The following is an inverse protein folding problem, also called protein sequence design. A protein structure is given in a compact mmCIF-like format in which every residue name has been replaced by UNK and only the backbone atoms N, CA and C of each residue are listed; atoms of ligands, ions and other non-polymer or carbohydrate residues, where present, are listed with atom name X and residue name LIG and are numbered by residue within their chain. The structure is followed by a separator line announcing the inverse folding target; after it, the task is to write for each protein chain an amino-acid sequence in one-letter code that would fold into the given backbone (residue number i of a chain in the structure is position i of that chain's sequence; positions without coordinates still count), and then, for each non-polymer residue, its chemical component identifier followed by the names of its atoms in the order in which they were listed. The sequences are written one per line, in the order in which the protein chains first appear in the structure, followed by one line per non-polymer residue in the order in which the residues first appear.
data_IF_134600599436
#
_entry.id   IF_134600599436
#
_cell.length_a   1.000
_cell.length_b   1.000
_cell.length_c   1.000
_cell.angle_alpha   90.00
_cell.angle_beta   90.00
_cell.angle_gamma   90.00
#
_symmetry.space_group_name_H-M   'P 1'
#
loop_
_entity.id
_entity.type
_entity.pdbx_description
1 polymer ?
#
# COMPACT_ATOMS: atom_id res chain seq x y z
N UNK A 1 -12.21 -2.85 -11.68
CA UNK A 1 -10.96 -2.89 -10.88
C UNK A 1 -10.31 -1.85 -10.78
N UNK A 2 -9.26 -2.14 -9.41
CA UNK A 2 -8.91 -1.01 -8.78
C UNK A 2 -7.48 -0.48 -9.05
N UNK A 3 -7.16 0.70 -9.27
CA UNK A 3 -5.56 0.78 -9.49
C UNK A 3 -5.33 1.90 -7.91
N UNK A 4 -4.12 1.72 -7.45
CA UNK A 4 -3.89 2.28 -6.06
C UNK A 4 -2.70 2.47 -6.06
N UNK A 5 -2.44 3.96 -5.79
CA UNK A 5 -0.77 3.82 -5.82
C UNK A 5 -0.59 4.55 -4.14
N UNK A 6 0.08 4.00 -3.38
CA UNK A 6 0.35 4.20 -1.82
C UNK A 6 1.68 4.00 -1.37
N UNK A 7 1.94 4.19 -0.26
CA UNK A 7 3.73 4.36 -0.06
C UNK A 7 3.69 2.37 0.38
N UNK A 8 4.76 2.03 0.72
CA UNK A 8 5.19 1.28 0.96
C UNK A 8 6.42 1.29 2.27
N UNK A 9 5.77 1.09 2.97
CA UNK A 9 6.26 1.81 4.40
C UNK A 9 7.79 0.84 5.00
N UNK A 10 7.48 -0.61 4.38
CA UNK A 10 8.81 -1.79 4.36
C UNK A 10 9.93 -1.15 3.58
N UNK A 11 9.59 0.13 2.71
CA UNK A 11 11.42 0.48 1.73
C UNK A 11 11.11 2.08 2.32
N UNK A 12 10.31 2.21 2.89
CA UNK A 12 10.44 3.58 3.44
C UNK A 12 10.97 3.72 4.79
N UNK A 13 10.73 2.46 5.67
CA UNK A 13 11.63 1.91 6.86
C UNK A 13 12.86 1.85 6.36
N UNK A 14 13.41 1.04 5.65
CA UNK A 14 14.44 0.87 4.93
C UNK A 14 15.28 2.35 4.85
N UNK A 15 14.93 3.02 4.09
CA UNK A 15 15.77 4.12 3.37
C UNK A 15 15.76 5.13 4.77
N UNK A 16 15.01 4.82 5.96
CA UNK A 16 15.27 5.85 7.25
C UNK A 16 16.01 5.02 8.06
N UNK A 17 16.84 3.51 8.54
CA UNK A 17 17.74 2.83 8.67
C UNK A 17 18.79 3.25 8.21
N UNK A 18 18.83 3.41 6.99
CA UNK A 18 20.30 3.43 6.30
C UNK A 18 20.62 4.67 6.46
N UNK A 19 19.69 5.76 7.39
CA UNK A 19 20.46 7.04 7.47
C UNK A 19 20.79 7.71 8.76
N UNK A 20 21.95 8.21 8.91
CA UNK A 20 22.49 8.32 10.45
C UNK A 20 21.57 9.91 10.99
N UNK A 21 21.32 10.96 9.94
CA UNK A 21 20.69 11.74 10.56
C UNK A 21 19.00 11.89 9.09
N UNK A 22 17.86 12.45 9.62
CA UNK A 22 17.03 12.60 9.19
C UNK A 22 16.86 14.42 8.61
N UNK A 23 16.77 14.11 7.32
CA UNK A 23 15.88 15.61 6.97
C UNK A 23 15.11 15.97 6.82
N UNK A 24 14.87 17.16 5.80
CA UNK A 24 13.23 17.58 6.02
C UNK A 24 12.50 16.45 4.86
N UNK A 25 13.31 16.34 3.99
CA UNK A 25 12.51 15.41 2.76
C UNK A 25 12.18 13.62 3.45
N UNK A 26 13.44 12.97 4.56
CA UNK A 26 12.87 11.96 5.02
C UNK A 26 11.53 12.40 6.06
N UNK A 27 11.60 13.22 6.93
CA UNK A 27 10.46 13.52 7.26
C UNK A 27 9.28 14.36 6.81
N UNK A 28 9.03 14.22 6.12
CA UNK A 28 7.99 14.34 4.52
C UNK A 28 7.21 12.98 4.47
N UNK A 29 8.56 12.50 3.86
CA UNK A 29 7.68 11.18 3.08
C UNK A 29 7.10 9.94 4.30
N UNK A 30 7.38 10.84 5.86
CA UNK A 30 7.13 9.55 7.02
C UNK A 30 5.90 10.01 7.78
N UNK A 31 6.02 11.97 7.78
CA UNK A 31 4.95 12.50 8.65
C UNK A 31 4.64 13.35 8.40
N UNK A 32 4.81 14.01 6.74
CA UNK A 32 4.19 14.97 6.01
C UNK A 32 4.25 16.34 6.44
N UNK A 33 5.91 16.51 6.87
CA UNK A 33 6.81 17.52 7.34
C UNK A 33 5.75 17.84 8.74
N UNK A 34 5.32 16.80 9.59
CA UNK A 34 5.27 17.57 10.69
C UNK A 34 5.20 16.21 11.76
N UNK A 35 6.19 15.78 12.57
CA UNK A 35 5.97 14.57 13.47
C UNK A 35 5.26 14.71 14.51
N UNK A 36 5.22 16.15 15.45
CA UNK A 36 4.72 16.50 16.31
C UNK A 36 2.88 16.69 16.34
N UNK A 37 2.62 16.36 14.87
CA UNK A 37 1.12 16.51 14.75
C UNK A 37 0.36 15.40 14.40
N UNK A 38 -0.35 14.70 15.69
CA UNK A 38 -1.20 13.52 15.27
C UNK A 38 -1.58 13.01 14.12
N UNK A 39 -2.24 13.68 13.19
CA UNK A 39 -3.01 13.79 12.24
C UNK A 39 -1.90 13.58 10.30
N UNK A 40 -0.57 13.93 10.95
CA UNK A 40 0.04 13.43 10.26
C UNK A 40 0.99 12.23 9.75
N UNK A 41 0.80 11.37 10.98
CA UNK A 41 1.48 10.26 11.23
C UNK A 41 0.63 9.07 9.83
N UNK A 42 1.52 8.57 8.99
CA UNK A 42 0.40 7.73 8.49
C UNK A 42 -0.06 6.58 8.91
N UNK A 43 -1.01 6.53 9.32
CA UNK A 43 -2.00 5.35 9.87
C UNK A 43 -2.14 4.11 9.29
N UNK A 44 -1.68 4.17 7.94
CA UNK A 44 -1.66 3.07 7.20
C UNK A 44 -0.45 3.11 6.11
N UNK A 45 0.20 2.50 5.78
CA UNK A 45 1.35 2.13 5.09
C UNK A 45 1.48 0.53 4.70
N UNK A 46 1.10 -0.03 4.34
CA UNK A 46 1.21 -1.66 4.32
C UNK A 46 2.63 -1.88 3.45
N UNK A 47 2.81 -2.99 4.12
CA UNK A 47 4.01 -3.56 3.21
C UNK A 47 3.44 -4.41 2.09
N UNK A 48 4.16 -4.77 0.73
CA UNK A 48 3.42 -5.36 -0.27
C UNK A 48 2.36 -6.47 -0.07
N UNK A 49 3.27 -7.73 1.28
CA UNK A 49 2.55 -8.43 1.50
C UNK A 49 1.13 -8.87 2.55
N UNK A 50 0.94 -7.31 3.03
CA UNK A 50 -0.02 -6.85 3.84
C UNK A 50 -0.91 -6.35 3.06
N UNK A 51 -0.97 -5.49 2.06
CA UNK A 51 -1.12 -4.90 1.01
C UNK A 51 -2.15 -6.01 0.39
N UNK A 52 -1.03 -7.24 0.01
CA UNK A 52 -2.09 -8.57 -0.74
C UNK A 52 -2.75 -9.53 -0.15
N UNK A 53 -2.81 -9.26 1.25
CA UNK A 53 -3.62 -9.82 2.73
C UNK A 53 -5.26 -8.96 2.61
N UNK A 54 -4.97 -7.64 2.60
CA UNK A 54 -6.27 -6.77 2.72
C UNK A 54 -7.05 -7.01 1.47
N UNK A 55 -6.14 -7.03 0.28
CA UNK A 55 -7.08 -7.00 -0.92
C UNK A 55 -7.90 -8.14 -0.80
N UNK A 56 -7.46 -9.46 -0.63
CA UNK A 56 -7.79 -10.50 -1.04
C UNK A 56 -8.80 -11.03 0.34
N UNK A 57 -8.79 -10.05 1.09
CA UNK A 57 -9.95 -9.97 2.58
C UNK A 57 -11.16 -8.81 1.73
N UNK A 58 -10.78 -8.59 1.13
CA UNK A 58 -11.98 -7.39 0.31
C UNK A 58 -12.21 -8.17 -0.60
N UNK A 59 -12.00 -9.25 -1.23
CA UNK A 59 -12.51 -10.21 -2.24
C UNK A 59 -11.98 -9.72 -3.65
N UNK A 60 -10.31 -9.42 -3.68
CA UNK A 60 -10.19 -9.25 -4.87
C UNK A 60 -9.17 -10.49 -5.10
N UNK A 61 -8.94 -11.22 -6.08
CA UNK A 61 -8.32 -12.28 -6.27
C UNK A 61 -7.20 -12.03 -7.15
N UNK A 62 -6.86 -11.19 -7.95
CA UNK A 62 -6.06 -11.10 -8.91
C UNK A 62 -5.39 -9.63 -8.56
N UNK A 63 -3.95 -9.45 -7.58
CA UNK A 63 -3.43 -8.67 -7.12
C UNK A 63 -1.85 -8.76 -7.76
N UNK A 64 -1.45 -7.37 -8.15
CA UNK A 64 -0.17 -7.45 -8.99
C UNK A 64 -0.11 -6.05 -8.26
N UNK A 65 1.12 -6.06 -7.66
CA UNK A 65 2.28 -5.13 -7.24
C UNK A 65 3.40 -4.73 -8.15
N UNK A 66 3.53 -3.55 -8.19
CA UNK A 66 4.61 -2.73 -9.02
C UNK A 66 5.41 -1.80 -8.26
N UNK A 67 6.55 -1.49 -8.62
CA UNK A 67 7.42 -0.57 -7.88
C UNK A 67 7.08 0.76 -8.91
N UNK A 68 6.77 1.90 -8.18
CA UNK A 68 6.69 3.18 -8.23
C UNK A 68 7.96 4.00 -8.72
N UNK A 69 8.24 3.99 -10.45
CA UNK A 69 9.46 4.43 -11.06
C UNK A 69 10.00 5.96 -9.65
N UNK A 70 9.21 7.29 -10.11
CA UNK A 70 9.53 8.02 -9.58
C UNK A 70 10.05 8.15 -7.93
N UNK A 71 9.80 7.29 -7.13
CA UNK A 71 10.34 6.99 -5.77
C UNK A 71 11.75 6.58 -5.71
N UNK A 72 11.94 5.23 -6.63
CA UNK A 72 13.05 4.68 -6.29
C UNK A 72 14.47 5.80 -7.03
N UNK A 73 13.55 6.68 -8.39
CA UNK A 73 14.94 7.86 -8.40
C UNK A 73 14.99 8.39 -7.73
N UNK A 74 14.32 9.06 -6.62
CA UNK A 74 14.55 9.78 -5.53
C UNK A 74 15.45 8.95 -4.18
N UNK A 75 15.08 7.86 -3.58
CA UNK A 75 15.23 7.48 -3.07
C UNK A 75 16.29 6.48 -2.92
N UNK A 76 16.26 6.07 -4.11
CA UNK A 76 17.42 4.47 -4.49
C UNK A 76 16.40 3.32 -4.00
N UNK A 77 15.18 3.60 -3.86
CA UNK A 77 14.49 2.32 -3.02
C UNK A 77 12.66 2.79 -3.83
N UNK A 78 11.98 1.58 -3.74
CA UNK A 78 10.53 1.80 -4.25
C UNK A 78 9.43 2.11 -2.79
N UNK A 79 10.09 3.23 -2.09
CA UNK A 79 8.97 3.99 -1.00
C UNK A 79 7.52 4.03 -1.30
N UNK A 80 6.89 3.94 -2.84
CA UNK A 80 5.56 3.94 -2.95
C UNK A 80 5.11 2.29 -4.10
N UNK A 81 4.09 2.02 -3.94
CA UNK A 81 4.20 1.17 -5.01
C UNK A 81 2.78 1.29 -5.73
N UNK A 82 2.35 0.21 -6.59
CA UNK A 82 1.25 0.35 -7.41
C UNK A 82 0.47 -0.99 -7.30
N UNK A 83 -1.12 -0.99 -6.96
CA UNK A 83 -1.33 -1.96 -6.59
C UNK A 83 -2.33 -2.32 -7.81
N UNK A 84 -2.64 -3.23 -8.28
CA UNK A 84 -3.71 -3.17 -9.69
C UNK A 84 -4.19 -4.86 -9.05
N UNK A 85 -5.41 -4.09 -8.30
CA UNK A 85 -6.85 -5.45 -8.20
C UNK A 85 -7.74 -5.51 -8.81
N UNK A 86 -8.05 -7.03 -9.05
CA UNK A 86 -9.20 -7.28 -9.81
C UNK A 86 -10.47 -7.91 -8.92
N UNK A 87 -11.86 -7.74 -8.96
CA UNK A 87 -12.77 -8.40 -8.35
C UNK A 87 -13.27 -9.90 -9.36
N UNK A 88 -13.58 -10.87 -9.08
CA UNK A 88 -14.06 -11.56 -9.67
C UNK A 88 -15.37 -11.70 -10.11
N UNK A 89 -15.67 -11.45 -11.45
CA UNK A 89 -16.76 -11.69 -12.01
C UNK A 89 -17.43 -12.81 -12.02
N UNK A 90 -17.35 -13.37 -11.07
CA UNK A 90 -18.08 -14.85 -10.38
C UNK A 90 -19.08 -14.21 -9.20
N UNK A 91 -20.22 -14.47 -9.63
CA UNK A 91 -21.47 -14.13 -8.62
C UNK A 91 -22.12 -15.42 -7.90
N UNK A 92 -21.85 -15.58 -6.72
CA UNK A 92 -22.57 -16.39 -5.97
C UNK A 92 -23.94 -16.59 -6.38
N UNK A 93 -24.16 -17.00 -6.99
CA UNK A 93 -25.52 -17.64 -7.32
C UNK A 93 -26.30 -18.34 -6.17
N UNK A 94 -26.96 -17.63 -5.21
CA UNK A 94 -28.03 -18.47 -3.97
C UNK A 94 -29.33 -19.39 -4.71
N UNK A 95 -29.03 -20.41 -5.54
CA UNK A 95 -29.92 -21.77 -5.41
C UNK A 95 -30.87 -21.38 -4.29
N UNK A 96 -32.01 -20.85 -4.52
CA UNK A 96 -32.97 -20.91 -3.19
C UNK A 96 -33.57 -22.48 -3.92
N UNK A 97 -33.84 -23.58 -2.57
CA UNK A 97 -34.61 -24.49 -2.47
C UNK A 97 -35.93 -24.28 -2.36
N UNK A 98 -36.56 -24.09 -3.34
CA UNK A 98 -38.32 -24.50 -3.04
C UNK A 98 -38.35 -25.61 -2.36
N UNK A 99 -39.01 -25.83 -0.99
CA UNK A 99 -39.28 -26.80 -0.27
C UNK A 99 -40.53 -27.03 -1.00
N UNK A 100 -41.21 -28.13 -0.95
CA UNK A 100 -42.11 -28.52 -1.77
C UNK A 100 -42.72 -29.28 -0.46
#
# INVERSE_FOLDING_TARGET
MAVIITANLLEQARVLIEREEWDDDLIYMVFAGNPDYPSNYHRSSPSPEYAIKLFREAGFHSITIYEWPPSKEIWGRATEMVIEAKKSGAVIGHTLREKD
#
